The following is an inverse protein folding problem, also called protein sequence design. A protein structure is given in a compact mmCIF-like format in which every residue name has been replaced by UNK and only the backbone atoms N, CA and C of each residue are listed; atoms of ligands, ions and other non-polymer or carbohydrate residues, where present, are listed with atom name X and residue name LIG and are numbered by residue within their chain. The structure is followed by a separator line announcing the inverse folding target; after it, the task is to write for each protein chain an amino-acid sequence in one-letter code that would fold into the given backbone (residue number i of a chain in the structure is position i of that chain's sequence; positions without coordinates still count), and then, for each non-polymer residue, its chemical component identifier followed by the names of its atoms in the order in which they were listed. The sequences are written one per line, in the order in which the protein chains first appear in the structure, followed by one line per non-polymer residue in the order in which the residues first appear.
data_IF_195461438319
#
_entry.id   IF_195461438319
#
_cell.length_a   1.000
_cell.length_b   1.000
_cell.length_c   1.000
_cell.angle_alpha   90.00
_cell.angle_beta   90.00
_cell.angle_gamma   90.00
#
_symmetry.space_group_name_H-M   'P 1'
#
loop_
_entity.id
_entity.type
_entity.pdbx_description
1 polymer ?
#
# COMPACT_ATOMS: atom_id res chain seq x y z
N UNK A 1 -15.21 7.65 19.54
CA UNK A 1 -14.03 8.27 19.10
C UNK A 1 -13.43 6.96 18.00
N UNK A 2 -13.46 6.88 16.82
CA UNK A 2 -13.37 5.52 15.88
C UNK A 2 -11.74 5.41 15.70
N UNK A 3 -11.26 4.32 15.61
CA UNK A 3 -9.96 4.34 15.30
C UNK A 3 -9.57 5.24 13.82
N UNK A 4 -9.99 4.85 13.18
CA UNK A 4 -9.57 5.57 12.08
C UNK A 4 -9.33 6.90 12.24
N UNK A 5 -9.41 7.83 13.64
CA UNK A 5 -9.14 9.09 13.43
C UNK A 5 -7.76 8.85 14.36
N UNK A 6 -7.67 8.01 14.90
CA UNK A 6 -5.77 7.75 15.21
C UNK A 6 -5.09 7.36 14.15
N UNK A 7 -5.25 6.91 13.56
CA UNK A 7 -4.82 6.19 12.47
C UNK A 7 -4.43 7.18 11.51
N UNK A 8 -5.43 8.35 10.78
CA UNK A 8 -4.92 9.48 10.67
C UNK A 8 -4.24 10.42 10.88
N UNK A 9 -3.79 10.23 12.22
CA UNK A 9 -3.33 11.45 12.72
C UNK A 9 -1.86 10.73 13.03
N UNK A 10 -1.90 9.60 13.37
CA UNK A 10 -0.64 8.37 13.40
C UNK A 10 0.01 8.79 11.93
N UNK A 11 -0.38 8.74 10.70
CA UNK A 11 -0.09 8.84 9.75
C UNK A 11 0.71 10.08 9.23
N UNK A 12 0.38 10.89 10.00
CA UNK A 12 0.40 12.26 9.40
C UNK A 12 1.93 12.29 10.18
N UNK A 13 1.63 12.11 11.50
CA UNK A 13 2.39 12.50 12.67
C UNK A 13 4.03 11.54 11.89
N UNK A 14 4.01 9.99 11.98
CA UNK A 14 5.14 9.42 10.63
C UNK A 14 5.32 9.63 9.62
N UNK A 15 4.65 10.72 8.72
CA UNK A 15 5.16 10.92 7.53
C UNK A 15 5.73 12.66 7.88
N UNK A 16 5.42 13.49 8.82
CA UNK A 16 5.87 14.60 9.19
C UNK A 16 7.62 14.25 10.26
N UNK A 17 7.62 13.58 10.84
CA UNK A 17 8.59 13.31 12.17
C UNK A 17 9.26 11.88 12.50
N UNK A 18 8.85 11.09 10.63
CA UNK A 18 9.83 9.78 10.66
C UNK A 18 8.52 8.95 12.24
N UNK A 19 9.52 7.90 12.25
CA UNK A 19 9.09 6.32 12.76
C UNK A 19 9.73 6.96 14.44
N UNK A 20 10.83 7.65 14.64
CA UNK A 20 11.82 7.74 15.56
C UNK A 20 10.66 9.06 16.86
N UNK A 21 10.62 9.89 15.70
CA UNK A 21 10.21 11.28 16.32
C UNK A 21 8.86 11.09 16.78
N UNK A 22 8.12 10.13 16.88
CA UNK A 22 6.49 10.05 16.89
C UNK A 22 6.64 8.88 17.94
N UNK A 23 5.37 9.63 19.04
CA UNK A 23 5.28 8.70 19.97
C UNK A 23 3.67 8.00 20.01
N UNK A 24 3.52 7.27 20.99
CA UNK A 24 1.74 7.04 21.17
C UNK A 24 1.37 7.76 22.06
N UNK A 25 1.77 8.78 23.01
CA UNK A 25 1.82 9.66 23.76
C UNK A 25 1.45 11.60 22.74
N UNK A 26 1.75 11.33 22.02
CA UNK A 26 1.86 12.75 20.98
C UNK A 26 1.43 12.87 20.30
N UNK A 27 0.66 11.25 19.76
CA UNK A 27 0.11 10.81 19.14
C UNK A 27 -2.07 11.42 19.83
N UNK A 28 -2.00 10.55 20.83
CA UNK A 28 -2.75 11.14 21.99
C UNK A 28 -3.18 11.79 22.34
N UNK A 29 -2.48 12.83 22.52
CA UNK A 29 -2.41 14.40 22.89
C UNK A 29 -3.20 14.84 21.78
N UNK A 30 -2.50 14.63 20.33
CA UNK A 30 -3.38 15.68 18.79
C UNK A 30 -4.75 14.65 18.67
N UNK A 31 -5.05 13.68 19.00
CA UNK A 31 -6.57 13.06 19.13
C UNK A 31 -7.22 13.00 20.09
N UNK A 32 -6.85 13.90 21.15
CA UNK A 32 -7.71 14.38 22.39
C UNK A 32 -7.80 13.24 23.11
N UNK A 33 -7.07 11.49 22.72
CA UNK A 33 -7.01 10.65 23.57
C UNK A 33 -6.64 10.44 24.90
N UNK A 34 -6.71 9.15 25.76
CA UNK A 34 -5.85 9.35 26.76
C UNK A 34 -5.10 7.87 25.58
N UNK A 35 -3.38 7.71 25.90
CA UNK A 35 -2.37 7.18 25.62
C UNK A 35 -2.98 5.49 25.99
N UNK A 36 -3.60 4.91 26.75
CA UNK A 36 -4.19 4.10 27.40
C UNK A 36 -5.23 3.19 26.17
N UNK A 37 -6.05 4.06 25.49
CA UNK A 37 -6.82 4.30 24.44
C UNK A 37 -5.97 3.56 23.44
N UNK A 38 -4.99 4.05 22.71
CA UNK A 38 -4.11 3.48 22.00
C UNK A 38 -3.36 2.27 21.87
N UNK A 39 -2.79 2.24 23.12
CA UNK A 39 -2.51 0.79 23.40
C UNK A 39 -3.76 0.18 23.28
N UNK A 40 -5.18 0.00 24.04
CA UNK A 40 -6.22 -1.02 23.80
C UNK A 40 -6.41 -1.14 22.17
N UNK A 41 -6.42 -0.69 20.77
CA UNK A 41 -6.33 -0.81 19.80
C UNK A 41 -5.12 -0.94 18.94
N UNK A 42 -3.46 -0.62 19.07
CA UNK A 42 -2.55 -0.78 18.47
C UNK A 42 -1.64 -1.56 19.61
N UNK A 43 -1.57 -2.06 20.72
CA UNK A 43 -0.63 -2.28 21.53
C UNK A 43 0.38 -2.05 21.60
N UNK A 44 0.96 -1.69 20.52
CA UNK A 44 2.35 -1.50 20.46
C UNK A 44 2.46 -0.18 19.56
N UNK A 45 3.67 0.67 19.57
CA UNK A 45 4.47 1.64 18.48
C UNK A 45 4.45 0.50 17.00
N UNK A 46 5.01 -0.20 17.50
CA UNK A 46 4.74 -1.05 15.99
C UNK A 46 3.56 -1.39 14.68
N UNK A 47 3.15 -2.20 16.49
CA UNK A 47 1.36 -2.12 15.61
C UNK A 47 0.50 -1.23 15.20
N UNK A 48 0.56 0.00 15.95
CA UNK A 48 0.02 1.24 15.29
C UNK A 48 0.82 1.45 13.87
N UNK A 49 2.13 1.10 13.59
CA UNK A 49 3.05 1.92 12.56
C UNK A 49 2.24 0.64 11.23
N UNK A 50 2.46 -0.11 11.54
CA UNK A 50 1.67 -2.01 10.70
C UNK A 50 0.73 -1.22 10.26
N UNK A 51 -0.68 -0.76 11.48
CA UNK A 51 -2.08 -0.52 11.03
C UNK A 51 -1.66 0.84 9.86
N UNK A 52 -1.07 1.48 10.59
CA UNK A 52 -0.63 2.91 9.36
C UNK A 52 -0.03 2.37 8.33
N UNK A 53 0.77 1.63 8.03
CA UNK A 53 1.42 0.95 6.92
C UNK A 53 0.38 0.57 5.64
N UNK A 54 -0.37 -0.68 6.17
CA UNK A 54 -1.70 -1.57 5.65
C UNK A 54 -2.54 -0.16 5.27
N UNK A 55 -2.95 0.48 6.15
CA UNK A 55 -4.06 1.88 5.71
C UNK A 55 -3.67 2.37 4.81
N UNK A 56 -2.31 3.07 4.89
CA UNK A 56 -1.94 3.84 3.37
C UNK A 56 -1.66 2.64 2.24
N UNK A 57 -1.17 1.43 2.58
CA UNK A 57 -0.58 0.88 1.23
C UNK A 57 -1.68 0.13 0.50
N UNK A 58 -3.35 0.19 1.18
CA UNK A 58 -4.58 -0.51 0.74
C UNK A 58 -5.39 0.70 0.00
N UNK A 59 -5.63 0.60 -0.99
CA UNK A 59 -6.88 1.28 -1.78
C UNK A 59 -7.64 0.64 -1.48
N UNK A 60 -9.08 1.16 -0.63
CA UNK A 60 -10.43 0.58 -0.16
C UNK A 60 -11.12 -0.10 -1.53
N UNK A 61 -11.46 -1.71 -0.84
CA UNK A 61 -12.53 -2.44 -1.90
C UNK A 61 -11.28 -2.46 -3.26
N UNK A 62 -10.16 -2.45 -3.53
CA UNK A 62 -8.95 -3.03 -4.92
C UNK A 62 -9.45 -4.31 -4.95
N UNK A 63 -9.86 -5.45 -4.49
CA UNK A 63 -9.69 -7.01 -4.67
C UNK A 63 -11.05 -6.80 -5.13
N UNK A 64 -12.17 -6.20 -5.09
CA UNK A 64 -13.28 -6.14 -5.28
C UNK A 64 -13.45 -5.68 -6.71
N UNK A 65 -12.94 -3.90 -6.89
CA UNK A 65 -13.14 -3.41 -8.06
C UNK A 65 -12.26 -4.19 -9.00
N UNK A 66 -10.99 -4.71 -8.89
CA UNK A 66 -10.18 -5.27 -10.07
C UNK A 66 -11.03 -6.38 -10.50
N UNK A 67 -11.78 -7.65 -9.84
CA UNK A 67 -12.71 -8.59 -9.67
C UNK A 67 -13.98 -8.19 -10.50
N UNK A 68 -14.37 -6.87 -10.70
CA UNK A 68 -15.07 -6.34 -11.31
C UNK A 68 -15.25 -5.85 -12.61
N UNK A 69 -14.74 -7.21 -13.28
CA UNK A 69 -14.82 -6.71 -14.80
C UNK A 69 -13.98 -7.92 -15.42
N UNK A 70 -13.78 -7.97 -16.79
CA UNK A 70 -13.27 -8.96 -17.96
C UNK A 70 -12.05 -9.71 -16.96
N UNK A 71 -11.76 -11.44 -17.22
CA UNK A 71 -10.43 -11.62 -16.36
C UNK A 71 -9.87 -11.10 -17.70
N UNK A 72 -9.60 -11.49 -18.78
CA UNK A 72 -8.46 -10.73 -19.64
C UNK A 72 -8.35 -9.18 -19.70
N UNK A 73 -8.72 -8.95 -18.84
CA UNK A 73 -8.10 -7.28 -18.70
C UNK A 73 -8.08 -6.85 -16.91
N UNK A 74 -7.67 -8.28 -16.37
CA UNK A 74 -7.27 -7.73 -14.34
C UNK A 74 -6.14 -7.42 -14.62
N UNK A 75 -4.78 -7.41 -15.29
CA UNK A 75 -3.98 -7.18 -15.17
C UNK A 75 -3.74 -5.26 -14.97
N UNK A 76 -4.23 -4.79 -16.31
CA UNK A 76 -4.73 -3.44 -16.45
C UNK A 76 -5.72 -2.49 -15.26
N UNK A 77 -6.72 -3.46 -14.93
CA UNK A 77 -6.90 -2.73 -13.93
C UNK A 77 -6.56 -2.86 -12.56
N UNK A 78 -5.80 -3.81 -12.32
CA UNK A 78 -5.18 -3.77 -11.27
C UNK A 78 -3.68 -2.30 -11.08
N UNK A 79 -3.30 -2.49 -11.69
CA UNK A 79 -2.63 -1.45 -12.41
C UNK A 79 -2.80 0.16 -12.35
N UNK A 80 -4.17 0.16 -13.28
CA UNK A 80 -5.03 1.38 -13.34
C UNK A 80 -5.53 1.81 -11.80
N UNK A 81 -5.93 0.77 -11.42
CA UNK A 81 -7.15 1.07 -10.05
C UNK A 81 -6.03 1.42 -8.64
N UNK A 82 -4.87 1.07 -8.60
CA UNK A 82 -3.26 1.31 -7.62
C UNK A 82 -3.45 2.81 -7.77
N UNK A 83 -2.55 2.96 -9.09
CA UNK A 83 -2.18 4.17 -9.39
C UNK A 83 -3.01 5.38 -9.72
N UNK A 84 -4.25 5.10 -9.90
CA UNK A 84 -5.22 6.15 -9.65
C UNK A 84 -5.77 6.90 -8.33
N UNK A 85 -5.77 5.62 -7.34
CA UNK A 85 -6.20 5.89 -5.94
C UNK A 85 -5.16 6.64 -5.57
N UNK A 86 -3.72 6.46 -6.14
CA UNK A 86 -2.13 6.56 -5.26
C UNK A 86 -1.58 8.53 -6.19
N UNK A 87 -2.26 8.87 -7.02
CA UNK A 87 -2.37 9.83 -7.70
C UNK A 87 -2.91 11.09 -7.10
N UNK A 88 -3.91 11.10 -6.45
CA UNK A 88 -4.70 11.57 -5.29
C UNK A 88 -3.36 12.41 -4.43
N UNK A 89 -3.05 14.29 -4.55
CA UNK A 89 -2.06 14.24 -3.90
C UNK A 89 -2.07 14.09 -2.05
N UNK A 90 -3.32 13.66 -1.61
CA UNK A 90 -3.54 13.75 0.17
C UNK A 90 -2.70 12.37 -0.26
N UNK A 91 -3.26 11.01 -0.75
CA UNK A 91 -2.43 9.31 -0.54
C UNK A 91 -1.40 9.57 -1.07
N UNK A 92 -0.91 10.28 -2.42
CA UNK A 92 0.50 10.27 -2.69
C UNK A 92 1.21 11.04 -1.56
N UNK A 93 0.97 11.77 -0.59
CA UNK A 93 1.89 12.35 0.59
C UNK A 93 1.75 11.58 1.60
N UNK A 94 0.49 10.67 1.76
CA UNK A 94 0.61 9.71 2.61
C UNK A 94 1.56 8.39 2.68
N UNK A 95 1.59 8.07 1.41
CA UNK A 95 2.27 6.51 1.25
C UNK A 95 3.90 7.28 0.93
N UNK A 96 4.15 8.56 0.33
CA UNK A 96 5.42 8.82 0.20
C UNK A 96 6.35 8.67 1.71
N UNK A 97 5.21 9.44 2.78
CA UNK A 97 5.94 9.87 4.18
C UNK A 97 5.85 8.18 4.74
N UNK A 98 5.39 7.15 4.45
CA UNK A 98 5.16 6.06 4.77
C UNK A 98 6.60 4.94 4.33
N UNK A 99 6.71 5.06 3.05
CA UNK A 99 7.45 4.46 2.43
C UNK A 99 8.88 4.84 2.62
N UNK A 100 8.96 6.17 3.09
CA UNK A 100 10.27 6.68 3.70
C UNK A 100 10.56 6.10 5.28
N UNK A 101 9.78 5.71 5.87
CA UNK A 101 9.74 5.28 7.01
C UNK A 101 9.56 3.85 6.82
N UNK A 102 9.50 3.39 6.16
CA UNK A 102 10.15 1.82 5.56
C UNK A 102 11.49 1.86 5.85
N UNK A 103 11.90 2.84 5.08
CA UNK A 103 13.03 2.44 4.94
C UNK A 103 14.52 3.03 5.71
N UNK A 104 13.76 3.78 6.80
CA UNK A 104 14.84 3.89 7.67
C UNK A 104 14.27 3.17 9.01
N UNK A 105 13.63 1.96 9.33
CA UNK A 105 13.17 1.10 10.20
C UNK A 105 13.63 -0.24 10.08
N UNK A 106 14.74 -0.48 10.82
CA UNK A 106 14.80 -2.38 10.74
C UNK A 106 13.06 -3.07 11.12
N UNK A 107 13.17 -3.65 10.03
CA UNK A 107 11.54 -4.44 9.83
C UNK A 107 10.61 -3.94 9.36
N UNK A 108 10.15 -2.73 9.13
CA UNK A 108 9.26 -2.21 8.07
C UNK A 108 9.85 -2.73 6.60
N UNK A 109 10.41 -2.73 6.19
CA UNK A 109 10.46 -3.99 5.03
C UNK A 109 9.56 -5.40 5.00
N UNK A 110 9.37 -6.11 5.95
CA UNK A 110 8.96 -6.97 6.30
C UNK A 110 6.99 -6.68 6.12
N UNK A 111 7.06 -5.44 6.59
CA UNK A 111 5.17 -5.07 6.61
C UNK A 111 5.09 -4.73 4.64
N UNK A 112 6.20 -3.82 4.05
CA UNK A 112 5.49 -3.67 3.10
C UNK A 112 5.37 -5.17 2.14
N UNK A 113 6.37 -6.23 2.29
CA UNK A 113 6.65 -6.72 1.89
C UNK A 113 5.33 -8.26 1.68
N UNK A 114 4.81 -8.39 3.48
CA UNK A 114 3.75 -9.39 4.00
C UNK A 114 2.13 -8.27 3.08
N UNK A 115 2.31 -6.94 3.26
CA UNK A 115 1.11 -5.92 2.68
C UNK A 115 1.18 -6.39 1.06
N UNK A 116 1.92 -6.19 -0.26
CA UNK A 116 1.88 -6.12 -1.60
C UNK A 116 1.93 -7.51 -1.52
N UNK A 117 2.54 -8.71 -1.19
CA UNK A 117 2.33 -10.10 -1.27
C UNK A 117 1.01 -10.70 -0.70
N UNK A 118 0.76 -10.57 0.69
CA UNK A 118 0.18 -11.90 1.03
C UNK A 118 -1.30 -10.57 1.32
N UNK A 119 -1.39 -9.50 1.01
CA UNK A 119 -2.63 -8.95 2.10
C UNK A 119 -2.87 -8.20 0.81
N UNK A 120 -2.39 -8.14 -0.34
CA UNK A 120 -3.29 -7.29 -1.64
C UNK A 120 -3.24 -8.26 -2.37
N UNK A 121 -2.31 -8.79 -3.45
CA UNK A 121 -2.11 -9.26 -4.76
C UNK A 121 -2.37 -11.06 -4.43
N UNK A 122 -2.06 -11.67 -2.85
CA UNK A 122 -2.41 -12.85 -2.72
C UNK A 122 -4.15 -13.00 -2.51
N UNK A 123 -4.58 -12.16 -2.24
CA UNK A 123 -6.50 -12.56 -2.09
C UNK A 123 -6.87 -12.61 -3.33
N UNK A 124 -6.54 -11.18 -4.67
CA UNK A 124 -6.80 -11.80 -5.79
C UNK A 124 -6.19 -12.98 -6.53
N UNK A 125 -5.19 -12.96 -6.35
CA UNK A 125 -4.76 -14.48 -7.39
C UNK A 125 -5.60 -16.00 -6.89
N UNK A 126 -6.20 -15.39 -5.31
CA UNK A 126 -6.68 -16.71 -4.92
C UNK A 126 -8.01 -16.60 -5.59
N UNK A 127 -8.58 -15.81 -5.57
CA UNK A 127 -9.78 -15.43 -5.95
C UNK A 127 -9.87 -15.51 -7.45
N UNK A 128 -9.04 -15.35 -8.47
CA UNK A 128 -8.52 -15.74 -9.68
C UNK A 128 -8.53 -17.57 -9.33
N UNK A 129 -8.73 -17.73 -8.70
CA UNK A 129 -8.43 -19.24 -8.92
C UNK A 129 -7.00 -19.75 -9.35
N UNK A 130 -6.23 -19.48 -9.32
CA UNK A 130 -4.61 -19.67 -10.19
C UNK A 130 -4.21 -20.48 -9.35
N UNK A 131 -3.52 -21.22 -9.98
CA UNK A 131 -2.47 -22.65 -8.90
C UNK A 131 -1.01 -21.67 -8.87
N UNK A 132 -0.24 -21.78 -7.61
CA UNK A 132 0.76 -20.96 -6.76
C UNK A 132 0.78 -19.85 -7.04
N UNK A 133 -1.03 -19.36 -6.40
CA UNK A 133 -1.48 -18.02 -6.05
C UNK A 133 -0.65 -17.14 -5.23
N UNK A 134 0.63 -17.75 -4.04
CA UNK A 134 1.40 -16.90 -3.61
C UNK A 134 2.57 -16.52 -4.58
N UNK A 135 3.21 -17.60 -5.67
CA UNK A 135 4.36 -16.49 -6.40
C UNK A 135 3.59 -16.01 -7.21
N UNK A 136 2.42 -15.75 -7.60
CA UNK A 136 2.15 -15.11 -9.09
C UNK A 136 1.47 -13.77 -7.68
N UNK A 137 1.55 -13.85 -6.48
CA UNK A 137 1.36 -12.73 -5.89
C UNK A 137 2.23 -11.50 -6.00
N UNK A 138 3.37 -12.65 -5.28
CA UNK A 138 5.13 -12.14 -5.20
C UNK A 138 5.46 -11.55 -6.29
N UNK A 139 5.12 -12.19 -7.87
CA UNK A 139 6.01 -11.64 -8.83
C UNK A 139 5.65 -10.13 -8.81
N UNK A 140 3.70 -10.37 -9.05
CA UNK A 140 3.07 -8.72 -9.44
C UNK A 140 3.36 -8.12 -8.01
N UNK A 141 4.09 -8.30 -7.07
CA UNK A 141 3.81 -7.39 -5.86
C UNK A 141 5.13 -6.98 -6.25
N UNK A 142 6.21 -7.41 -6.54
CA UNK A 142 7.55 -6.97 -6.70
C UNK A 142 7.69 -6.11 -7.81
N UNK A 143 6.72 -6.04 -9.15
CA UNK A 143 6.50 -4.79 -10.45
C UNK A 143 5.76 -3.68 -9.78
N UNK A 144 5.09 -4.47 -8.96
CA UNK A 144 4.18 -2.87 -8.28
C UNK A 144 4.62 -2.31 -7.34
N UNK A 145 5.98 -2.83 -6.48
CA UNK A 145 6.80 -1.71 -5.81
C UNK A 145 7.86 -1.18 -6.52
N UNK A 146 8.27 -1.85 -7.53
CA UNK A 146 9.38 -0.78 -8.35
C UNK A 146 8.45 0.08 -8.67
N UNK A 147 7.15 0.02 -9.60
CA UNK A 147 6.65 1.27 -10.48
C UNK A 147 6.50 2.10 -9.04
N UNK A 148 6.21 1.84 -8.18
CA UNK A 148 5.15 2.92 -6.90
C UNK A 148 6.42 3.49 -6.39
N UNK A 149 8.13 2.45 -6.36
CA UNK A 149 9.18 3.67 -5.56
C UNK A 149 9.80 4.49 -6.95
N UNK A 150 9.55 3.90 -7.86
CA UNK A 150 10.34 4.62 -8.71
C UNK A 150 9.08 6.14 -9.32
N UNK A 151 7.98 6.21 -9.17
CA UNK A 151 6.80 7.05 -9.19
C UNK A 151 7.33 8.31 -8.07
N UNK A 152 6.75 7.42 -6.81
CA UNK A 152 6.46 7.86 -5.76
C UNK A 152 7.88 8.69 -4.55
N UNK A 153 8.79 7.47 -4.74
CA UNK A 153 9.77 8.12 -3.81
C UNK A 153 11.21 8.83 -4.66
N UNK A 154 11.66 7.97 -5.81
CA UNK A 154 12.82 8.41 -6.81
C UNK A 154 12.71 8.91 -7.75
N UNK A 155 11.13 9.30 -7.60
CA UNK A 155 10.77 10.48 -8.96
C UNK A 155 11.25 10.32 -10.54
N UNK A 156 11.48 9.07 -11.02
CA UNK A 156 12.11 9.18 -12.03
C UNK A 156 11.63 9.67 -13.24
N UNK A 157 12.06 10.55 -14.26
CA UNK A 157 11.44 11.47 -14.50
C UNK A 157 9.87 11.04 -15.14
N UNK A 158 10.04 10.19 -16.44
CA UNK A 158 9.16 9.25 -17.08
C UNK A 158 8.00 8.59 -16.59
N UNK A 159 8.43 8.27 -15.81
CA UNK A 159 7.61 7.11 -14.39
C UNK A 159 6.84 7.92 -13.85
N UNK A 160 7.69 9.16 -13.37
CA UNK A 160 6.27 10.35 -12.14
C UNK A 160 5.58 10.80 -13.15
N UNK A 161 5.39 11.02 -14.65
CA UNK A 161 5.10 12.01 -15.37
C UNK A 161 3.34 11.67 -15.52
N UNK A 162 4.39 10.16 -16.13
CA UNK A 162 3.15 9.28 -16.96
C UNK A 162 1.81 9.06 -16.33
N UNK A 163 0.77 9.02 -17.19
CA UNK A 163 -0.52 9.06 -16.48
C UNK A 163 -1.10 7.62 -15.87
N UNK A 164 -1.87 7.34 -14.92
CA UNK A 164 -2.09 6.00 -14.67
C UNK A 164 -2.56 4.89 -15.69
N UNK A 165 -3.47 5.49 -16.47
CA UNK A 165 -4.03 5.00 -18.03
C UNK A 165 -3.20 4.44 -18.61
N UNK A 166 -2.02 4.91 -18.60
CA UNK A 166 -0.83 4.90 -19.66
C UNK A 166 0.12 4.24 -19.20
N UNK A 167 0.14 3.60 -17.61
CA UNK A 167 0.94 2.71 -16.77
C UNK A 167 0.29 1.29 -16.81
N UNK A 168 -1.06 1.54 -16.77
CA UNK A 168 -2.09 0.42 -17.38
C UNK A 168 -1.91 0.14 -18.88
N UNK A 169 -1.78 0.67 -19.47
CA UNK A 169 -1.98 0.20 -20.97
C UNK A 169 -0.28 -0.54 -21.49
N UNK A 170 1.24 0.02 -20.63
CA UNK A 170 2.00 -0.64 -21.18
C UNK A 170 2.80 -1.75 -20.23
N UNK A 171 2.18 -1.44 -18.68
CA UNK A 171 2.46 -2.72 -17.68
C UNK A 171 1.50 -3.80 -17.97
N UNK A 172 0.05 -3.06 -17.95
CA UNK A 172 -0.99 -4.37 -17.94
C UNK A 172 -0.60 -6.11 -18.71
N UNK A 173 -0.06 -6.08 -19.59
CA UNK A 173 0.30 -7.06 -20.14
C UNK A 173 1.03 -8.28 -18.88
N UNK A 174 1.83 -7.64 -18.53
CA UNK A 174 3.10 -8.32 -17.43
C UNK A 174 2.06 -8.34 -16.43
N UNK A 175 1.47 -7.67 -15.86
CA UNK A 175 0.54 -7.93 -14.86
C UNK A 175 -0.83 -9.11 -15.36
N UNK A 176 -1.03 -8.84 -16.34
CA UNK A 176 -1.95 -10.61 -16.50
C UNK A 176 -1.33 -11.38 -16.82
N UNK A 177 -0.42 -11.50 -16.92
CA UNK A 177 0.83 -12.53 -17.13
C UNK A 177 1.11 -13.18 -15.97
N UNK A 178 1.54 -12.72 -14.38
CA UNK A 178 1.18 -13.21 -13.14
C UNK A 178 0.21 -13.29 -12.81
N UNK A 179 -0.64 -12.22 -13.08
CA UNK A 179 -1.81 -12.83 -12.37
C UNK A 179 -3.03 -14.04 -13.04
N UNK A 180 -2.56 -14.47 -14.58
CA UNK A 180 -3.62 -15.26 -14.95
C UNK A 180 -3.02 -16.15 -15.75
N UNK A 181 -1.78 -15.93 -16.29
CA UNK A 181 -0.82 -16.33 -17.92
C UNK A 181 -0.07 -17.47 -16.80
N UNK A 182 -0.15 -18.43 -18.14
CA UNK A 182 1.71 -19.35 -18.02
C UNK A 182 2.67 -18.52 -17.15
N UNK A 183 2.80 -19.36 -16.05
CA UNK A 183 4.02 -19.09 -15.13
C UNK A 183 5.03 -19.97 -15.38
#
# INVERSE_FOLDING_TARGET
MSNSVILEIATSQFAERGYEGTTMRTIAQEAGVNTALIHHFFLTKEGLFEAVVRDALSPPDLVTRVLDGPRGRVGERTVRHFFTFWDVPAHRARLAGVLRSVTAVEGAADEVRNFLGDEVLFPLTEALGQPNARLRAAMAGTQLIGLATSRYIFRIGAIESVSAEQLAATTGRTFQTYLTGAL
#
